data_IF_771941219776
#
_entry.id   IF_771941219776
#
_cell.length_a   1.000
_cell.length_b   1.000
_cell.length_c   1.000
_cell.angle_alpha   90.00
_cell.angle_beta   90.00
_cell.angle_gamma   90.00
#
_symmetry.space_group_name_H-M   'P 1'
#
loop_
_entity.id
_entity.type
_entity.pdbx_description
1 polymer ?
#
# COMPACT_ATOMS: atom_id res chain seq x y z
N UNK A 1 -4.70 -20.04 -11.55
CA UNK A 1 -3.56 -19.19 -12.10
C UNK A 1 -3.52 -17.84 -10.99
N UNK A 2 -2.48 -17.05 -11.18
CA UNK A 2 -1.82 -15.80 -10.65
C UNK A 2 -1.85 -14.30 -11.26
N UNK A 3 -2.52 -13.52 -10.69
CA UNK A 3 -2.56 -11.94 -11.69
C UNK A 3 -1.49 -11.22 -10.46
N UNK A 4 -1.26 -10.23 -11.42
CA UNK A 4 -0.48 -9.47 -10.77
C UNK A 4 -1.33 -8.10 -10.27
N UNK A 5 -1.52 -7.59 -8.96
CA UNK A 5 -2.20 -6.31 -8.61
C UNK A 5 -1.43 -5.30 -8.10
N UNK A 6 -1.80 -4.10 -8.80
CA UNK A 6 -0.77 -2.70 -8.20
C UNK A 6 -1.60 -2.65 -7.72
N UNK A 7 -0.91 -2.20 -5.92
CA UNK A 7 -2.11 -1.39 -4.94
C UNK A 7 -1.70 -0.04 -4.95
N UNK A 8 -2.76 1.10 -5.21
CA UNK A 8 -2.05 2.41 -5.31
C UNK A 8 -2.85 3.57 -4.23
N UNK A 9 -2.14 4.41 -4.19
CA UNK A 9 -2.97 4.73 -2.99
C UNK A 9 -4.71 5.31 -3.56
N UNK A 10 -5.35 5.70 -2.39
CA UNK A 10 -6.90 5.78 -2.76
C UNK A 10 -7.27 7.02 -2.90
N UNK A 11 -8.47 7.55 -3.34
CA UNK A 11 -8.93 8.86 -2.84
C UNK A 11 -8.77 9.44 -1.54
N UNK A 12 -7.89 9.89 -1.19
CA UNK A 12 -7.65 10.37 0.42
C UNK A 12 -8.08 11.52 0.83
N UNK A 13 -9.07 12.48 -0.28
CA UNK A 13 -9.74 13.46 -0.34
C UNK A 13 -8.99 14.69 -0.36
N UNK A 14 -8.97 16.00 0.64
CA UNK A 14 -8.12 17.14 0.37
C UNK A 14 -7.01 16.83 0.62
N UNK A 15 -6.02 16.03 0.50
CA UNK A 15 -4.94 16.03 0.82
C UNK A 15 -3.77 16.05 -0.22
N UNK A 16 -2.61 16.98 -0.46
CA UNK A 16 -2.04 16.75 -1.84
C UNK A 16 -1.54 15.66 -1.69
N UNK A 17 -0.69 15.31 -0.54
CA UNK A 17 -0.29 14.02 -1.06
C UNK A 17 0.05 13.63 1.12
N UNK A 18 0.71 12.52 1.32
CA UNK A 18 0.47 11.67 2.70
C UNK A 18 2.49 11.45 2.74
N UNK A 19 2.63 11.30 3.64
CA UNK A 19 3.61 10.30 4.25
C UNK A 19 3.73 8.88 4.47
N UNK A 20 4.64 8.30 3.90
CA UNK A 20 4.34 6.62 4.42
C UNK A 20 5.34 6.83 5.82
N UNK A 21 4.82 6.57 6.80
CA UNK A 21 5.71 6.56 8.16
C UNK A 21 5.68 5.46 8.77
N UNK A 22 5.49 3.82 7.73
CA UNK A 22 5.60 2.42 8.49
C UNK A 22 5.36 1.67 7.44
N UNK A 23 6.17 0.75 7.22
CA UNK A 23 5.92 -0.41 6.14
C UNK A 23 5.70 -1.59 6.71
N UNK A 24 4.25 -2.19 6.62
CA UNK A 24 4.01 -3.17 7.16
C UNK A 24 4.24 -4.61 6.82
N UNK A 25 4.86 -4.61 5.11
CA UNK A 25 5.21 -5.60 4.93
C UNK A 25 6.59 -5.48 4.19
N UNK A 26 7.05 -6.63 3.78
CA UNK A 26 8.30 -7.02 2.45
C UNK A 26 8.02 -7.34 1.31
N UNK A 27 9.12 -6.93 0.54
CA UNK A 27 8.88 -8.03 -0.91
C UNK A 27 9.03 -9.64 -0.23
N UNK A 28 8.09 -10.44 -0.70
CA UNK A 28 8.09 -11.65 -0.50
C UNK A 28 7.06 -12.17 0.52
N UNK A 29 6.04 -11.18 1.40
CA UNK A 29 5.38 -11.34 2.41
C UNK A 29 4.28 -12.26 1.90
N UNK A 30 3.95 -12.76 2.37
CA UNK A 30 2.01 -13.43 2.27
C UNK A 30 1.15 -12.29 3.14
N UNK A 31 0.42 -11.84 2.36
CA UNK A 31 -0.71 -11.17 3.37
C UNK A 31 -2.32 -11.50 3.19
N UNK A 32 -3.44 -11.22 3.51
CA UNK A 32 -4.44 -11.35 3.57
C UNK A 32 -5.04 -10.26 3.36
N UNK A 33 -6.62 -10.12 2.53
CA UNK A 33 -7.30 -9.34 1.99
C UNK A 33 -7.51 -8.55 3.43
N UNK A 34 -7.63 -7.63 3.75
CA UNK A 34 -7.70 -6.26 4.70
C UNK A 34 -6.51 -6.11 5.22
N UNK A 35 -5.45 -6.90 5.27
CA UNK A 35 -4.27 -6.69 5.71
C UNK A 35 -3.74 -5.35 5.63
N UNK A 36 -3.32 -4.25 7.01
CA UNK A 36 -2.66 -3.36 6.67
C UNK A 36 -1.19 -3.63 6.13
N UNK A 37 -1.41 -2.99 5.11
CA UNK A 37 0.06 -2.99 3.77
C UNK A 37 1.47 -1.77 4.64
N UNK A 38 0.41 -0.46 4.63
CA UNK A 38 1.64 0.62 4.94
C UNK A 38 0.61 1.20 6.05
N UNK A 39 1.18 2.28 6.48
CA UNK A 39 0.68 3.23 7.34
C UNK A 39 1.20 4.61 6.89
N UNK A 40 0.32 5.50 6.93
CA UNK A 40 0.42 7.12 6.02
C UNK A 40 -0.17 8.33 7.09
N UNK A 41 0.01 9.18 6.91
CA UNK A 41 0.13 9.75 7.90
C UNK A 41 0.19 11.11 7.02
N UNK A 42 -1.14 12.26 7.12
CA UNK A 42 -1.41 13.34 7.11
C UNK A 42 -1.57 14.39 7.70
N UNK A 43 -1.39 15.65 7.44
CA UNK A 43 -1.50 16.68 8.44
C UNK A 43 -2.62 16.93 9.80
N UNK A 44 -3.88 15.85 9.18
CA UNK A 44 -5.29 15.23 9.93
C UNK A 44 -5.32 14.17 10.17
N UNK A 45 -4.44 12.86 9.65
CA UNK A 45 -4.80 11.99 10.27
C UNK A 45 -4.01 11.05 10.04
N UNK A 46 -3.95 9.83 10.66
CA UNK A 46 -3.12 8.66 10.13
C UNK A 46 -3.70 8.11 9.74
N UNK A 47 -3.69 7.06 8.64
CA UNK A 47 -4.05 5.97 7.77
C UNK A 47 -3.60 4.99 7.21
N UNK A 48 -4.37 3.73 6.97
CA UNK A 48 -3.33 2.25 6.52
C UNK A 48 -4.28 2.02 5.47
N UNK A 49 -3.20 1.44 4.41
CA UNK A 49 -3.30 1.10 3.15
C UNK A 49 -3.89 -0.22 3.52
N UNK A 50 -5.00 -0.98 3.00
CA UNK A 50 -5.42 -2.52 3.27
C UNK A 50 -4.92 -3.38 1.93
N UNK A 51 -4.78 -3.87 2.14
CA UNK A 51 -4.30 -5.30 0.84
C UNK A 51 -5.90 -5.33 0.38
N UNK A 52 -6.03 -4.91 -1.18
CA UNK A 52 -6.93 -5.35 -2.03
C UNK A 52 -7.62 -7.02 -1.37
N UNK A 53 -6.77 -7.75 -1.80
CA UNK A 53 -6.56 -9.43 -1.75
C UNK A 53 -5.70 -10.04 -1.17
N UNK A 54 -5.68 -11.29 -1.18
CA UNK A 54 -4.83 -12.09 -0.46
C UNK A 54 -3.60 -12.38 -1.75
N UNK A 55 -2.45 -12.41 -0.98
CA UNK A 55 -1.21 -12.70 -1.98
C UNK A 55 0.14 -12.25 -1.73
N UNK A 56 1.17 -12.75 -2.15
CA UNK A 56 2.00 -12.36 -1.89
C UNK A 56 2.69 -11.21 -2.39
N UNK A 57 3.67 -9.78 -1.80
CA UNK A 57 4.42 -8.76 -2.17
C UNK A 57 5.27 -9.29 -2.72
N UNK A 58 5.41 -9.06 -4.56
CA UNK A 58 6.07 -9.14 -5.30
C UNK A 58 7.76 -7.94 -5.40
N UNK A 59 7.16 -6.91 -5.73
CA UNK A 59 7.73 -5.30 -5.36
C UNK A 59 7.00 -4.38 -4.48
N UNK A 60 7.75 -3.34 -3.79
CA UNK A 60 7.69 -2.76 -2.76
C UNK A 60 8.52 -1.28 -3.38
N UNK A 61 7.40 -0.28 -3.71
CA UNK A 61 7.51 0.95 -4.76
C UNK A 61 7.45 1.97 -3.46
N UNK A 62 7.22 1.81 -2.29
CA UNK A 62 7.64 3.14 -1.39
C UNK A 62 8.57 2.49 -0.05
N UNK A 63 8.87 3.44 0.83
CA UNK A 63 9.86 3.19 1.63
C UNK A 63 9.33 4.48 2.78
N UNK A 64 9.75 4.07 4.43
CA UNK A 64 8.95 4.98 5.53
C UNK A 64 10.35 6.27 5.09
N UNK A 65 9.18 7.21 5.11
CA UNK A 65 9.76 8.72 4.78
C UNK A 65 9.22 9.41 3.45
N UNK A 66 9.06 7.84 2.17
CA UNK A 66 8.41 9.11 1.29
C UNK A 66 7.15 9.38 1.05
N UNK A 67 7.07 10.37 0.41
CA UNK A 67 5.68 11.13 0.26
C UNK A 67 4.88 10.76 -0.94
N UNK A 68 3.32 10.11 -1.11
CA UNK A 68 3.24 10.41 -2.07
C UNK A 68 1.38 10.34 -2.13
N UNK A 69 0.89 10.39 -3.15
CA UNK A 69 -0.12 11.36 -3.63
C UNK A 69 -1.25 10.14 -4.21
N UNK A 70 -2.79 10.07 -4.29
CA UNK A 70 -3.10 9.78 -4.65
C UNK A 70 -3.26 9.27 -6.36
N UNK A 71 -3.45 8.28 -6.46
CA UNK A 71 -2.80 7.22 -7.60
C UNK A 71 -1.78 6.71 -7.48
N UNK A 72 -0.89 7.18 -6.75
CA UNK A 72 0.54 6.64 -6.56
C UNK A 72 0.66 5.20 -6.33
N UNK A 73 1.40 4.45 -7.06
CA UNK A 73 2.08 3.08 -6.79
C UNK A 73 2.83 2.80 -5.18
N UNK A 74 2.47 1.81 -4.73
CA UNK A 74 2.88 1.72 -3.30
C UNK A 74 3.46 0.44 -3.46
N UNK A 75 3.04 -0.91 -3.96
CA UNK A 75 3.46 -1.71 -4.52
C UNK A 75 2.67 -2.86 -5.09
N UNK A 76 3.49 -3.95 -5.57
CA UNK A 76 2.54 -4.52 -6.14
C UNK A 76 2.61 -5.89 -5.42
N UNK A 77 1.64 -6.67 -5.60
CA UNK A 77 1.59 -8.23 -5.32
C UNK A 77 0.89 -9.49 -6.54
N UNK A 78 1.19 -10.42 -6.01
CA UNK A 78 0.53 -11.74 -6.93
C UNK A 78 -0.68 -12.22 -6.12
N UNK A 79 -1.78 -12.02 -6.51
CA UNK A 79 -3.04 -12.80 -6.34
C UNK A 79 -3.41 -14.18 -6.48
N UNK A 80 -3.81 -14.99 -5.97
CA UNK A 80 -3.94 -16.60 -6.26
C UNK A 80 -5.76 -16.30 -6.94
N UNK A 81 -5.74 -16.83 -7.86
CA UNK A 81 -7.34 -16.64 -8.32
C UNK A 81 -7.84 -18.04 -8.03
#
# INVERSE_FOLDING_TARGET
MTNMTTVVVPDIGDFDSVEVIEVLVAVGDAVQKEDSLISLESDKATMEIPAPQSGVVKALKVAVGDKISEGGVILEMETAE
#
